data_IF_830977707848
#
_entry.id   IF_830977707848
#
_cell.length_a   1.000
_cell.length_b   1.000
_cell.length_c   1.000
_cell.angle_alpha   90.00
_cell.angle_beta   90.00
_cell.angle_gamma   90.00
#
_symmetry.space_group_name_H-M   'P 1'
#
loop_
_entity.id
_entity.type
_entity.pdbx_description
1 polymer ?
#
# COMPACT_ATOMS: atom_id res chain seq x y z
N UNK A 1 69.66 19.96 -51.69
CA UNK A 1 69.23 19.72 -50.37
C UNK A 1 69.58 20.12 -49.09
N UNK A 2 68.58 20.80 -48.71
CA UNK A 2 68.65 21.81 -47.68
C UNK A 2 67.23 21.63 -46.52
N UNK A 3 67.13 21.90 -44.99
CA UNK A 3 68.13 21.98 -44.21
C UNK A 3 67.68 20.88 -43.14
N UNK A 4 68.61 20.96 -42.11
CA UNK A 4 68.15 21.17 -40.31
C UNK A 4 66.28 21.23 -39.95
N UNK A 5 66.08 20.19 -38.99
CA UNK A 5 65.29 21.07 -37.83
C UNK A 5 65.37 20.00 -36.42
N UNK A 6 66.16 20.35 -35.40
CA UNK A 6 65.72 19.97 -34.30
C UNK A 6 64.90 20.44 -33.10
N UNK A 7 63.99 19.68 -32.32
CA UNK A 7 63.81 19.66 -30.86
C UNK A 7 62.47 20.39 -31.11
N UNK A 8 61.40 19.58 -30.32
CA UNK A 8 60.75 20.33 -28.87
C UNK A 8 60.13 19.86 -28.05
N UNK A 9 60.44 19.33 -26.89
CA UNK A 9 60.09 18.92 -25.95
C UNK A 9 58.92 19.34 -25.67
N UNK A 10 57.90 18.63 -24.61
CA UNK A 10 56.62 18.71 -23.84
C UNK A 10 56.54 17.71 -22.94
N UNK A 11 56.35 18.11 -21.75
CA UNK A 11 56.73 16.58 -20.90
C UNK A 11 55.19 16.38 -20.62
N UNK A 12 55.08 14.88 -20.90
CA UNK A 12 53.84 14.43 -20.41
C UNK A 12 53.28 14.58 -18.77
N UNK A 13 52.34 14.92 -18.42
CA UNK A 13 51.94 14.42 -16.69
C UNK A 13 51.74 13.13 -16.81
N UNK A 14 52.76 12.37 -16.34
CA UNK A 14 52.00 10.56 -16.33
C UNK A 14 51.59 11.37 -14.61
N UNK A 15 50.18 10.83 -14.46
CA UNK A 15 49.78 10.74 -12.99
C UNK A 15 49.24 9.14 -13.39
N UNK A 16 50.12 8.28 -12.12
CA UNK A 16 49.57 6.97 -12.12
C UNK A 16 48.29 7.12 -11.41
N UNK A 17 47.24 6.60 -12.23
CA UNK A 17 45.70 6.45 -11.45
C UNK A 17 45.85 4.96 -10.85
N UNK A 18 46.12 4.84 -9.38
CA UNK A 18 45.99 3.56 -8.75
C UNK A 18 44.40 2.81 -8.61
N UNK A 19 44.84 1.50 -9.74
CA UNK A 19 44.00 0.47 -9.74
C UNK A 19 43.26 0.25 -8.44
N UNK A 20 41.94 0.37 -7.82
CA UNK A 20 41.35 0.35 -6.53
C UNK A 20 41.19 -1.42 -6.90
N UNK A 21 41.41 -2.17 -6.41
CA UNK A 21 41.78 -3.69 -6.24
C UNK A 21 40.08 -3.95 -5.83
N UNK A 22 39.44 -4.31 -6.33
CA UNK A 22 37.42 -4.68 -6.17
C UNK A 22 37.77 -5.64 -4.97
N UNK A 23 37.10 -5.47 -3.91
CA UNK A 23 36.76 -6.83 -3.04
C UNK A 23 35.97 -7.07 -3.77
N UNK A 24 36.10 -8.37 -4.02
CA UNK A 24 35.44 -9.41 -4.16
C UNK A 24 34.37 -10.19 -2.78
N UNK A 25 33.72 -9.53 -2.17
CA UNK A 25 33.04 -9.70 -1.49
C UNK A 25 31.99 -10.37 -1.55
N UNK A 26 31.18 -11.64 -1.82
CA UNK A 26 30.63 -12.53 -2.86
C UNK A 26 29.31 -11.56 -1.81
N UNK A 27 28.25 -11.08 -3.05
CA UNK A 27 27.12 -10.31 -2.92
C UNK A 27 26.16 -11.69 -3.29
N UNK A 28 26.16 -12.05 -1.82
CA UNK A 28 24.80 -12.50 -1.42
C UNK A 28 23.88 -11.00 -0.76
N UNK A 29 23.38 -10.24 -2.24
CA UNK A 29 22.45 -9.73 -2.19
C UNK A 29 21.14 -10.15 -1.89
N UNK A 30 20.72 -10.48 -0.38
CA UNK A 30 19.72 -10.51 0.22
C UNK A 30 19.15 -8.84 -0.29
N UNK A 31 18.64 -9.23 -0.97
CA UNK A 31 17.19 -7.98 -1.88
C UNK A 31 16.74 -7.65 -0.31
N UNK A 32 16.91 -6.55 0.18
CA UNK A 32 15.79 -6.14 1.61
C UNK A 32 14.94 -6.02 1.33
N UNK A 33 14.17 -7.11 1.68
CA UNK A 33 12.73 -7.07 1.76
C UNK A 33 11.90 -5.74 2.17
N UNK A 34 11.55 -4.65 1.05
CA UNK A 34 11.38 -3.69 0.96
C UNK A 34 9.58 -3.87 1.16
N UNK A 35 8.94 -5.41 0.56
CA UNK A 35 7.59 -5.46 1.15
C UNK A 35 6.68 -4.86 2.22
N UNK A 36 7.35 -5.08 3.50
CA UNK A 36 7.81 -4.67 4.82
C UNK A 36 6.95 -2.90 4.63
N UNK A 37 7.87 -2.04 4.22
CA UNK A 37 7.65 -0.72 4.40
C UNK A 37 6.46 -0.46 3.76
N UNK A 38 6.59 -1.01 2.40
CA UNK A 38 4.84 -1.08 1.76
C UNK A 38 3.68 -1.21 2.64
N UNK A 39 3.73 -2.40 3.19
CA UNK A 39 2.78 -3.04 3.63
C UNK A 39 2.67 -2.42 5.76
N UNK A 40 3.55 -1.45 6.08
CA UNK A 40 3.23 -0.74 6.90
C UNK A 40 2.40 0.82 6.58
N UNK A 41 2.30 0.85 4.84
CA UNK A 41 2.06 2.03 4.71
C UNK A 41 3.09 3.40 4.58
N UNK A 42 4.08 2.91 5.06
CA UNK A 42 5.51 3.95 4.87
C UNK A 42 5.56 4.60 3.23
N UNK A 43 5.54 3.90 2.04
CA UNK A 43 5.47 3.95 0.78
C UNK A 43 4.30 3.52 -0.07
N UNK A 44 3.99 3.92 -0.93
CA UNK A 44 3.02 3.67 -2.09
C UNK A 44 3.58 3.67 -3.32
N UNK A 45 2.71 2.76 -4.02
CA UNK A 45 3.20 2.21 -5.63
C UNK A 45 1.76 1.72 -6.10
N UNK A 46 1.92 2.01 -7.66
CA UNK A 46 0.81 1.15 -8.53
C UNK A 46 0.49 -0.09 -8.15
N UNK A 47 -0.27 -0.97 -8.86
CA UNK A 47 -0.90 -2.23 -9.13
C UNK A 47 0.23 -3.26 -9.81
N UNK A 48 0.95 -1.78 -10.83
CA UNK A 48 1.87 -2.56 -11.85
C UNK A 48 3.02 -2.79 -11.03
N UNK A 49 3.78 -1.89 -10.38
CA UNK A 49 5.23 -1.97 -9.54
C UNK A 49 4.66 -3.04 -9.04
N UNK A 50 3.67 -3.58 -8.29
CA UNK A 50 3.56 -4.40 -7.29
C UNK A 50 3.26 -5.88 -7.82
N UNK A 51 2.98 -5.74 -8.85
CA UNK A 51 2.58 -7.30 -9.53
C UNK A 51 3.83 -6.92 -10.16
N UNK A 52 4.87 -6.94 -11.23
CA UNK A 52 6.00 -6.53 -11.10
C UNK A 52 7.02 -7.09 -10.10
N UNK A 53 7.09 -7.01 -9.34
CA UNK A 53 7.96 -7.20 -7.39
C UNK A 53 7.56 -8.46 -7.16
N UNK A 54 6.01 -8.60 -7.39
CA UNK A 54 5.55 -10.02 -6.79
C UNK A 54 6.22 -11.43 -8.28
N UNK A 55 6.35 -11.22 -9.43
CA UNK A 55 6.74 -11.95 -10.53
C UNK A 55 8.59 -12.29 -10.09
N UNK A 56 9.34 -11.17 -9.51
CA UNK A 56 10.54 -11.54 -9.17
C UNK A 56 10.95 -11.99 -7.78
N UNK A 57 9.92 -12.01 -7.00
CA UNK A 57 9.41 -12.62 -5.30
C UNK A 57 9.63 -14.01 -5.43
N UNK A 58 9.87 -14.76 -4.20
CA UNK A 58 9.45 -15.74 -3.62
C UNK A 58 9.07 -15.90 -2.44
N UNK A 59 8.12 -16.77 -1.87
CA UNK A 59 8.03 -17.21 -0.24
C UNK A 59 7.34 -15.89 -0.04
N UNK A 60 7.18 -15.39 1.28
CA UNK A 60 6.40 -14.55 1.84
C UNK A 60 7.02 -12.95 1.43
N UNK A 61 7.52 -12.59 0.95
CA UNK A 61 8.12 -11.59 -0.16
C UNK A 61 7.14 -11.47 -1.37
N UNK A 62 6.88 -13.01 -1.99
CA UNK A 62 5.97 -12.72 -3.00
C UNK A 62 4.41 -12.63 -2.39
N UNK A 63 3.91 -12.98 -0.99
CA UNK A 63 2.63 -13.33 -0.64
C UNK A 63 2.58 -11.75 -0.03
N UNK A 64 3.70 -10.65 0.44
CA UNK A 64 3.56 -9.31 0.48
C UNK A 64 3.07 -8.67 -0.42
N UNK A 65 3.89 -8.40 -1.59
CA UNK A 65 3.71 -7.76 -2.88
C UNK A 65 2.48 -8.30 -3.57
N UNK A 66 2.08 -9.73 -3.54
CA UNK A 66 0.23 -10.25 -3.67
C UNK A 66 -0.79 -9.15 -3.07
N UNK A 67 -0.60 -8.94 -2.04
CA UNK A 67 -1.54 -8.01 -1.09
C UNK A 67 -1.28 -6.73 -0.99
N UNK A 68 -0.35 -6.54 -1.77
CA UNK A 68 0.22 -4.59 -2.23
C UNK A 68 -0.55 -4.74 -3.19
N UNK A 69 -0.14 -5.25 -4.26
CA UNK A 69 -0.99 -5.29 -5.66
C UNK A 69 -2.52 -5.47 -5.73
N UNK A 70 -3.06 -6.96 -4.71
CA UNK A 70 -4.64 -6.44 -4.72
C UNK A 70 -5.37 -5.15 -4.20
N UNK A 71 -4.46 -4.86 -2.99
CA UNK A 71 -4.76 -3.90 -2.78
C UNK A 71 -4.60 -2.67 -3.67
N UNK A 72 -3.41 -2.40 -4.41
CA UNK A 72 -3.61 -0.98 -5.12
C UNK A 72 -4.70 -1.25 -6.67
N UNK A 73 -4.80 -2.63 -7.41
CA UNK A 73 -5.88 -3.09 -8.19
C UNK A 73 -7.39 -2.63 -7.37
N UNK A 74 -7.46 -2.85 -6.04
CA UNK A 74 -8.94 -2.18 -5.64
C UNK A 74 -9.07 -0.48 -5.96
N UNK A 75 -8.35 -0.02 -5.35
CA UNK A 75 -7.76 1.46 -5.39
C UNK A 75 -7.66 2.21 -6.92
N UNK A 76 -7.21 1.31 -7.45
CA UNK A 76 -7.43 1.88 -8.96
C UNK A 76 -8.86 1.25 -9.35
N UNK A 77 -9.73 0.43 -9.15
CA UNK A 77 -10.82 0.10 -9.91
C UNK A 77 -11.09 -1.03 -10.47
N UNK A 78 -9.82 -1.50 -10.69
CA UNK A 78 -9.42 -3.13 -10.99
C UNK A 78 -9.88 -4.08 -10.65
N UNK A 79 -11.59 -3.89 -10.20
CA UNK A 79 -12.15 -5.15 -9.26
C UNK A 79 -11.90 -6.17 -9.84
N UNK A 80 -11.95 -6.67 -10.69
CA UNK A 80 -12.02 -8.66 -10.86
C UNK A 80 -10.81 -8.65 -11.28
N UNK A 81 -9.64 -7.86 -11.32
CA UNK A 81 -8.58 -8.41 -11.55
C UNK A 81 -7.71 -8.51 -10.31
N UNK A 82 -8.68 -7.34 -9.13
CA UNK A 82 -8.12 -7.86 -7.93
C UNK A 82 -8.67 -9.02 -7.13
N UNK A 83 -10.12 -9.44 -7.55
CA UNK A 83 -10.77 -10.30 -6.63
C UNK A 83 -9.87 -11.85 -7.13
N UNK A 84 -9.84 -12.05 -8.40
CA UNK A 84 -8.99 -13.00 -9.49
C UNK A 84 -7.79 -13.29 -8.83
N UNK A 85 -6.53 -11.93 -7.85
CA UNK A 85 -5.64 -12.15 -7.62
C UNK A 85 -5.63 -12.34 -5.96
N UNK A 86 -6.53 -12.10 -5.43
CA UNK A 86 -6.96 -12.41 -3.75
C UNK A 86 -7.52 -14.21 -3.56
N UNK A 87 -8.38 -14.32 -4.72
CA UNK A 87 -8.47 -15.71 -4.72
C UNK A 87 -7.42 -17.02 -5.30
N UNK A 88 -6.19 -16.24 -5.58
CA UNK A 88 -5.30 -16.97 -5.55
C UNK A 88 -4.22 -16.95 -4.55
N UNK A 89 -4.55 -16.28 -3.32
CA UNK A 89 -3.61 -16.03 -2.61
C UNK A 89 -3.55 -17.41 -1.77
N UNK A 90 -2.77 -17.60 -1.37
CA UNK A 90 -1.53 -19.34 -0.42
C UNK A 90 -2.54 -19.14 1.19
N UNK A 91 -2.54 -20.09 1.43
CA UNK A 91 -3.79 -20.38 2.51
C UNK A 91 -3.01 -20.37 3.83
N UNK A 92 -1.52 -20.13 3.41
CA UNK A 92 -0.13 -20.24 4.60
C UNK A 92 -0.14 -19.03 4.72
N UNK A 93 -0.74 -18.18 5.78
CA UNK A 93 -0.28 -16.83 5.97
C UNK A 93 0.12 -16.80 6.96
N UNK A 94 1.08 -15.63 7.51
CA UNK A 94 1.28 -15.51 9.01
C UNK A 94 0.41 -14.53 9.36
N UNK A 95 0.27 -14.28 10.90
CA UNK A 95 -0.70 -13.01 11.42
C UNK A 95 -0.43 -12.00 11.05
N UNK A 96 0.47 -11.00 10.22
CA UNK A 96 0.29 -9.97 9.76
C UNK A 96 -0.07 -10.05 8.17
N UNK A 97 -0.02 -11.23 7.38
CA UNK A 97 -0.47 -11.32 6.33
C UNK A 97 -2.38 -11.66 6.12
N UNK A 98 -2.44 -12.10 7.41
CA UNK A 98 -3.52 -12.85 7.71
C UNK A 98 -4.59 -11.62 8.20
N UNK A 99 -4.00 -10.69 9.00
CA UNK A 99 -4.40 -9.59 9.38
C UNK A 99 -4.69 -8.60 7.92
N UNK A 100 -3.52 -8.38 7.33
CA UNK A 100 -4.11 -7.59 5.87
C UNK A 100 -4.77 -8.29 4.87
N UNK A 101 -5.30 -9.48 4.71
CA UNK A 101 -5.98 -10.37 3.80
C UNK A 101 -7.24 -10.10 4.39
N UNK A 102 -7.45 -10.27 5.65
CA UNK A 102 -8.85 -9.94 6.54
C UNK A 102 -9.18 -8.70 5.92
N UNK A 103 -8.79 -7.91 6.42
CA UNK A 103 -9.23 -6.05 5.77
C UNK A 103 -9.37 -6.20 4.11
N UNK A 104 -8.29 -6.76 3.39
CA UNK A 104 -8.89 -7.12 1.97
C UNK A 104 -10.17 -7.87 1.29
N UNK A 105 -10.23 -8.61 2.38
CA UNK A 105 -11.34 -9.44 2.02
C UNK A 105 -12.90 -8.34 2.10
N UNK A 106 -12.84 -7.74 2.86
CA UNK A 106 -13.76 -6.46 3.30
C UNK A 106 -13.94 -5.95 2.10
N UNK A 107 -12.32 -5.19 1.50
CA UNK A 107 -12.61 -4.25 0.68
C UNK A 107 -13.07 -4.82 -0.55
N UNK A 108 -12.78 -6.21 -0.96
CA UNK A 108 -12.89 -6.93 -2.16
C UNK A 108 -14.76 -7.25 -2.15
N UNK A 109 -15.35 -7.21 -0.98
CA UNK A 109 -16.63 -7.54 -0.91
C UNK A 109 -17.21 -6.19 -1.28
N UNK A 110 -17.00 -5.35 -0.82
CA UNK A 110 -17.17 -3.64 -1.42
C UNK A 110 -17.36 -3.79 -2.72
N UNK A 111 -15.86 -4.31 -3.02
CA UNK A 111 -15.66 -3.91 -4.83
C UNK A 111 -17.08 -4.75 -5.51
N UNK A 112 -17.39 -5.93 -4.69
CA UNK A 112 -18.39 -6.94 -5.26
C UNK A 112 -19.84 -5.99 -5.35
N UNK A 113 -19.77 -5.03 -4.34
CA UNK A 113 -21.25 -4.57 -3.73
C UNK A 113 -21.40 -5.28 -2.74
N UNK A 114 -21.01 -6.43 -2.13
CA UNK A 114 -21.46 -7.51 -1.21
C UNK A 114 -21.48 -6.39 0.24
N UNK A 115 -22.50 -5.11 0.17
CA UNK A 115 -22.21 -4.60 1.98
C UNK A 115 -22.29 -5.14 2.78
N UNK A 116 -23.41 -6.56 2.45
CA UNK A 116 -23.54 -7.44 3.75
C UNK A 116 -22.68 -7.79 4.55
N UNK A 117 -21.98 -9.04 3.46
CA UNK A 117 -21.06 -9.75 3.63
C UNK A 117 -19.62 -8.52 4.04
N UNK A 118 -19.57 -7.45 3.29
CA UNK A 118 -18.56 -6.34 4.14
C UNK A 118 -18.63 -6.33 5.66
N UNK A 119 -19.97 -5.86 6.10
CA UNK A 119 -20.09 -5.45 7.31
C UNK A 119 -19.91 -6.70 8.49
N UNK A 120 -20.22 -8.05 8.05
CA UNK A 120 -20.32 -9.26 8.76
C UNK A 120 -18.89 -9.12 8.71
N UNK A 121 -17.78 -9.10 7.66
CA UNK A 121 -16.54 -9.08 7.57
C UNK A 121 -16.00 -8.14 8.76
N UNK A 122 -15.84 -7.24 8.78
CA UNK A 122 -15.66 -5.86 9.53
C UNK A 122 -16.23 -6.01 10.90
N UNK A 123 -17.01 -6.54 11.32
CA UNK A 123 -17.75 -6.75 12.75
C UNK A 123 -16.75 -7.60 13.09
N UNK A 124 -15.86 -8.74 12.83
CA UNK A 124 -15.10 -9.41 13.39
C UNK A 124 -13.65 -9.29 13.14
N UNK A 125 -13.56 -7.67 12.76
CA UNK A 125 -12.31 -7.02 12.79
C UNK A 125 -11.88 -6.27 14.15
N UNK A 126 -10.61 -6.12 15.05
CA UNK A 126 -10.47 -5.14 15.67
C UNK A 126 -9.75 -4.02 15.53
N UNK A 127 -10.70 -2.72 14.86
CA UNK A 127 -9.62 -1.75 15.27
C UNK A 127 -8.28 -1.37 15.81
N UNK A 128 -8.44 -1.70 17.21
CA UNK A 128 -7.25 -1.45 17.99
C UNK A 128 -6.07 -2.06 17.52
N UNK A 129 -5.88 -3.59 17.05
CA UNK A 129 -5.26 -4.39 16.64
C UNK A 129 -4.57 -4.03 15.09
N UNK A 130 -5.06 -3.22 14.82
CA UNK A 130 -4.79 -2.39 12.97
C UNK A 130 -3.89 -1.54 13.15
N UNK A 131 -2.73 -1.48 12.69
CA UNK A 131 -1.69 -0.21 12.39
C UNK A 131 -2.64 0.72 11.72
N UNK A 132 -1.92 2.22 11.89
CA UNK A 132 -2.81 3.65 11.81
C UNK A 132 -3.40 3.54 9.83
N UNK A 133 -2.43 3.04 9.36
CA UNK A 133 -2.73 3.17 7.66
C UNK A 133 -4.08 2.20 7.60
N UNK A 134 -3.73 0.35 8.34
CA UNK A 134 -5.24 -0.21 8.16
C UNK A 134 -6.14 0.37 8.91
N UNK A 135 -6.33 0.63 10.21
CA UNK A 135 -7.60 2.06 11.11
C UNK A 135 -7.92 2.82 9.69
N UNK A 136 -7.43 3.68 8.83
CA UNK A 136 -7.83 4.39 7.83
C UNK A 136 -8.56 3.52 6.82
N UNK A 137 -8.47 2.48 6.48
CA UNK A 137 -9.13 1.40 5.22
C UNK A 137 -9.96 0.89 5.68
N UNK A 138 -9.96 0.94 7.32
CA UNK A 138 -10.95 0.28 7.88
C UNK A 138 -12.03 0.94 8.09
N UNK A 139 -11.98 1.88 8.36
CA UNK A 139 -13.34 3.36 8.91
C UNK A 139 -13.55 3.31 7.76
N UNK A 140 -12.72 3.75 6.69
CA UNK A 140 -13.31 3.80 4.78
C UNK A 140 -14.25 2.71 4.65
N UNK A 141 -13.76 1.44 4.99
CA UNK A 141 -14.47 0.46 4.41
C UNK A 141 -16.04 0.26 5.19
N UNK A 142 -15.73 0.65 6.76
CA UNK A 142 -17.32 1.15 7.13
C UNK A 142 -17.90 2.09 6.84
N UNK A 143 -17.74 3.25 5.93
CA UNK A 143 -18.86 4.30 5.93
C UNK A 143 -19.06 3.57 4.68
N UNK A 144 -18.34 2.87 3.40
CA UNK A 144 -18.51 2.58 2.13
C UNK A 144 -19.31 1.67 2.29
N UNK A 145 -19.31 0.37 3.39
CA UNK A 145 -20.32 -0.22 4.10
C UNK A 145 -21.61 -0.20 3.98
N UNK A 146 -21.39 1.75 4.85
CA UNK A 146 -23.05 1.81 5.24
C UNK A 146 -23.69 2.66 4.03
N UNK A 147 -23.20 2.83 2.91
CA UNK A 147 -23.88 3.70 1.58
C UNK A 147 -24.70 4.88 1.77
N UNK A 148 -23.87 4.96 2.64
CA UNK A 148 -24.48 6.68 2.91
C UNK A 148 -25.98 6.70 4.10
N UNK A 149 -26.22 5.49 4.33
CA UNK A 149 -27.45 5.51 5.34
C UNK A 149 -27.21 6.07 6.67
N UNK A 150 -28.00 6.86 7.03
CA UNK A 150 -27.66 7.38 8.49
C UNK A 150 -27.79 6.51 9.60
N UNK A 151 -26.81 6.06 10.39
CA UNK A 151 -26.53 4.87 11.46
C UNK A 151 -25.63 5.58 12.49
N UNK A 152 -25.49 5.24 13.96
CA UNK A 152 -24.40 5.22 14.78
C UNK A 152 -23.43 4.53 14.33
N UNK A 153 -23.05 3.55 13.92
CA UNK A 153 -22.35 3.10 13.03
C UNK A 153 -21.26 3.92 11.88
N UNK A 154 -22.21 4.56 11.09
CA UNK A 154 -21.27 5.61 10.02
C UNK A 154 -21.02 6.46 11.11
N UNK A 155 -21.67 7.48 12.02
CA UNK A 155 -21.21 8.29 12.62
C UNK A 155 -19.64 8.12 13.55
N UNK A 156 -19.88 7.01 13.81
CA UNK A 156 -18.47 6.67 14.78
C UNK A 156 -17.31 6.12 13.92
N UNK A 157 -17.83 5.52 12.43
CA UNK A 157 -16.35 5.57 11.77
C UNK A 157 -16.25 7.14 11.13
N UNK A 158 -16.84 7.72 11.04
CA UNK A 158 -16.52 9.08 10.67
C UNK A 158 -15.65 9.97 11.35
N UNK A 159 -16.03 9.46 12.62
CA UNK A 159 -15.64 10.31 13.73
C UNK A 159 -14.09 9.72 13.77
N UNK A 160 -14.28 8.47 13.74
CA UNK A 160 -12.96 7.36 14.33
C UNK A 160 -11.59 7.91 13.20
N UNK A 161 -12.23 7.94 11.59
CA UNK A 161 -11.13 8.31 10.27
C UNK A 161 -10.81 9.59 10.40
N UNK A 162 -11.49 10.91 10.86
CA UNK A 162 -11.08 12.50 10.95
C UNK A 162 -9.88 12.33 11.58
N UNK A 163 -9.35 12.20 12.48
CA UNK A 163 -7.81 12.65 13.17
C UNK A 163 -6.74 11.02 12.44
N UNK A 164 -7.25 10.32 11.21
CA UNK A 164 -6.23 9.62 10.37
C UNK A 164 -5.92 10.48 8.77
N UNK A 165 -6.87 11.05 8.83
CA UNK A 165 -6.89 12.39 7.38
C UNK A 165 -5.45 13.21 8.17
N UNK A 166 -4.83 13.24 7.20
CA UNK A 166 -3.80 14.18 7.33
C UNK A 166 -3.99 15.52 6.04
N UNK A 167 -4.92 15.26 4.77
CA UNK A 167 -5.39 16.19 4.08
C UNK A 167 -6.03 16.86 4.11
N UNK A 168 -6.55 18.31 3.90
CA UNK A 168 -7.11 19.45 4.49
C UNK A 168 -8.84 19.37 4.03
N UNK A 169 -8.64 18.79 2.53
CA UNK A 169 -10.32 18.61 1.88
C UNK A 169 -10.86 17.55 2.03
N UNK A 170 -9.80 16.00 2.22
CA UNK A 170 -10.73 14.71 3.10
C UNK A 170 -11.16 15.04 4.15
N UNK A 171 -10.31 15.57 5.05
CA UNK A 171 -11.09 16.20 6.74
C UNK A 171 -12.39 16.98 6.42
N UNK A 172 -12.24 18.35 4.99
CA UNK A 172 -13.29 18.72 5.28
C UNK A 172 -14.72 17.80 4.78
N UNK A 173 -14.32 16.72 4.00
CA UNK A 173 -15.67 16.12 3.11
C UNK A 173 -15.94 14.97 4.57
N UNK A 174 -15.27 14.72 5.22
CA UNK A 174 -15.23 13.85 6.64
C UNK A 174 -16.45 14.61 7.69
N UNK A 175 -16.36 15.87 7.92
CA UNK A 175 -16.74 16.65 8.72
C UNK A 175 -18.46 16.91 7.91
N UNK A 176 -18.28 17.26 6.47
CA UNK A 176 -19.72 17.38 5.93
C UNK A 176 -20.28 16.41 6.09
N UNK A 177 -19.97 14.88 5.17
CA UNK A 177 -20.26 13.58 5.67
C UNK A 177 -21.03 13.09 7.56
N UNK A 178 -20.48 14.03 8.02
CA UNK A 178 -20.51 13.56 9.74
C UNK A 178 -22.05 14.39 9.98
N UNK A 179 -21.91 15.57 9.46
CA UNK A 179 -23.20 16.68 9.49
C UNK A 179 -24.09 16.07 9.08
N UNK A 180 -24.16 15.20 7.37
CA UNK A 180 -24.91 14.93 7.07
C UNK A 180 -25.72 13.69 7.45
N UNK A 181 -25.23 13.19 7.70
CA UNK A 181 -25.44 12.05 8.68
C UNK A 181 -26.09 12.14 10.21
N UNK A 182 -25.64 13.09 10.53
CA UNK A 182 -26.73 13.49 11.77
C UNK A 182 -28.37 14.62 11.30
N UNK A 183 -27.88 15.07 10.44
CA UNK A 183 -29.08 15.63 10.32
C UNK A 183 -30.35 14.81 9.43
N UNK A 184 -29.43 13.66 8.83
CA UNK A 184 -30.52 12.52 7.88
C UNK A 184 -31.11 11.39 9.12
N UNK A 185 -30.06 11.73 10.11
CA UNK A 185 -30.98 10.75 11.39
C UNK A 185 -32.44 10.98 11.95
N UNK A 186 -33.18 9.69 11.94
CA UNK A 186 -34.82 10.23 12.65
C UNK A 186 -34.54 9.89 13.98
N UNK A 187 -34.86 10.62 15.24
CA UNK A 187 -34.84 10.88 16.77
C UNK A 187 -34.73 9.38 17.36
N UNK A 188 -35.19 8.56 16.66
CA UNK A 188 -35.64 7.00 17.23
C UNK A 188 -34.71 6.32 17.28
N UNK A 189 -32.95 6.55 16.17
CA UNK A 189 -31.76 6.36 16.49
C UNK A 189 -30.71 7.10 16.85
N UNK A 190 -30.91 8.36 17.72
CA UNK A 190 -30.03 9.04 18.19
C UNK A 190 -29.91 8.72 19.09
#
# INVERSE_FOLDING_TARGET
MVPSTFLRSKPARCLPVLLATLLFAGCGTHTQDQSTAFMQGTSQANSSFYLQQMQQSTNDSKTNWQLLAIRALLQEGKKQQAIDLYNQLPSNLNSTQAREQSLLAVEVKLAQNDYQGARTLLAKLDPTSLDQPQQARYWQAQIDASQGKPSLTLLRALIAQQPLLSDAKQRQKNIDATWQALTSMPQDQA
#
